data_IF_583536438620
#
_entry.id   IF_583536438620
#
_cell.length_a   1.000
_cell.length_b   1.000
_cell.length_c   1.000
_cell.angle_alpha   90.00
_cell.angle_beta   90.00
_cell.angle_gamma   90.00
#
_symmetry.space_group_name_H-M   'P 1'
#
loop_
_entity.id
_entity.type
_entity.pdbx_description
1 polymer ?
#
# COMPACT_ATOMS: atom_id res chain seq x y z
N UNK A 1 23.72 -1.65 24.94
CA UNK A 1 23.11 -1.65 23.57
C UNK A 1 22.64 -3.82 23.03
N UNK A 2 24.23 -3.70 23.24
CA UNK A 2 23.39 -5.32 22.57
C UNK A 2 21.71 -5.71 23.18
N UNK A 3 21.99 -5.78 24.75
CA UNK A 3 20.32 -5.87 25.41
C UNK A 3 19.76 -5.27 24.59
N UNK A 4 19.66 -3.87 24.09
CA UNK A 4 18.40 -2.63 23.71
C UNK A 4 18.09 -3.29 22.17
N UNK A 5 19.03 -3.88 21.57
CA UNK A 5 19.09 -4.45 20.38
C UNK A 5 18.33 -6.09 20.13
N UNK A 6 18.29 -6.58 21.16
CA UNK A 6 17.74 -7.70 21.70
C UNK A 6 16.25 -7.85 21.76
N UNK A 7 15.74 -6.65 22.66
CA UNK A 7 14.56 -5.93 23.16
C UNK A 7 13.93 -5.41 21.96
N UNK A 8 14.42 -4.77 21.09
CA UNK A 8 13.78 -4.18 19.65
C UNK A 8 13.86 -5.57 19.07
N UNK A 9 14.73 -5.96 18.54
CA UNK A 9 14.35 -7.49 17.38
C UNK A 9 12.98 -7.96 18.02
N UNK A 10 12.75 -8.10 19.56
CA UNK A 10 12.21 -9.39 20.20
C UNK A 10 10.75 -8.23 19.73
N UNK A 11 10.56 -7.18 20.09
CA UNK A 11 9.85 -6.87 19.75
C UNK A 11 8.72 -6.37 18.44
N UNK A 12 9.78 -7.03 17.56
CA UNK A 12 9.22 -6.65 15.86
C UNK A 12 8.85 -8.20 16.01
N UNK A 13 9.86 -9.06 15.95
CA UNK A 13 9.22 -10.73 15.88
C UNK A 13 7.87 -10.62 16.62
N UNK A 14 7.42 -10.12 17.82
CA UNK A 14 5.99 -9.81 18.15
C UNK A 14 4.94 -9.60 17.19
N UNK A 15 5.00 -8.30 17.04
CA UNK A 15 4.59 -7.24 15.91
C UNK A 15 4.78 -8.32 14.53
N UNK A 16 5.70 -9.00 14.06
CA UNK A 16 4.91 -9.97 13.12
C UNK A 16 4.27 -10.47 12.98
N UNK A 17 4.86 -11.43 14.05
CA UNK A 17 3.60 -13.01 14.06
C UNK A 17 2.40 -12.76 14.54
N UNK A 18 2.18 -11.23 14.99
CA UNK A 18 0.49 -10.83 15.89
C UNK A 18 0.14 -10.63 14.08
N UNK A 19 0.69 -9.18 13.28
CA UNK A 19 0.63 -9.25 12.59
C UNK A 19 0.09 -10.25 11.13
N UNK A 20 0.91 -11.20 11.12
CA UNK A 20 0.81 -12.67 10.73
C UNK A 20 -0.58 -13.00 11.23
N UNK A 21 -0.80 -13.48 12.36
CA UNK A 21 -2.08 -14.35 13.02
C UNK A 21 -2.96 -13.01 12.42
N UNK A 22 -3.37 -11.98 12.42
CA UNK A 22 -4.51 -10.96 12.39
C UNK A 22 -4.74 -10.81 11.16
N UNK A 23 -3.95 -10.79 10.30
CA UNK A 23 -3.97 -10.46 8.71
C UNK A 23 -4.25 -12.16 8.11
N UNK A 24 -3.74 -13.33 8.58
CA UNK A 24 -4.53 -14.44 8.71
C UNK A 24 -6.11 -14.81 9.15
N UNK A 25 -6.54 -14.34 10.13
CA UNK A 25 -7.48 -14.56 10.77
C UNK A 25 -8.63 -14.04 10.01
N UNK A 26 -8.32 -12.52 10.10
CA UNK A 26 -9.14 -11.43 9.72
C UNK A 26 -9.26 -11.50 8.37
N UNK A 27 -9.40 -11.60 7.21
CA UNK A 27 -9.29 -11.52 5.87
C UNK A 27 -10.23 -11.26 5.29
N UNK A 28 -11.56 -11.24 5.70
CA UNK A 28 -12.72 -10.88 5.38
C UNK A 28 -12.86 -9.50 5.79
N UNK A 29 -12.52 -9.24 7.03
CA UNK A 29 -12.41 -7.72 7.78
C UNK A 29 -11.59 -6.66 7.69
N UNK A 30 -10.11 -7.25 6.84
CA UNK A 30 -9.26 -6.57 5.96
C UNK A 30 -9.83 -5.92 5.31
N UNK A 31 -10.60 -6.33 3.75
CA UNK A 31 -11.48 -6.35 3.06
C UNK A 31 -12.54 -4.50 3.25
N UNK A 32 -13.28 -4.72 4.67
CA UNK A 32 -14.23 -3.95 5.37
C UNK A 32 -13.40 -2.37 5.32
N UNK A 33 -12.19 -2.62 6.39
CA UNK A 33 -11.39 -1.86 6.82
C UNK A 33 -10.88 -1.42 6.08
N UNK A 34 -10.35 -1.99 4.62
CA UNK A 34 -9.80 -1.14 3.66
C UNK A 34 -10.70 -0.28 2.56
N UNK A 35 -12.20 -0.79 2.83
CA UNK A 35 -13.04 0.25 1.86
C UNK A 35 -13.39 1.30 3.08
N UNK A 36 -13.17 1.24 4.49
CA UNK A 36 -13.51 2.49 5.46
C UNK A 36 -12.15 3.52 5.00
N UNK A 37 -10.83 3.06 5.19
CA UNK A 37 -9.89 3.83 4.72
C UNK A 37 -9.92 4.41 3.23
N UNK A 38 -10.22 3.59 2.02
CA UNK A 38 -10.24 3.91 0.52
C UNK A 38 -11.24 4.97 1.07
N UNK A 39 -13.19 4.79 1.97
CA UNK A 39 -13.65 5.89 1.52
C UNK A 39 -13.17 6.85 2.01
N UNK A 40 -12.44 7.09 3.68
CA UNK A 40 -11.88 8.50 3.98
C UNK A 40 -10.89 8.96 3.07
N UNK A 41 -10.07 8.50 2.41
CA UNK A 41 -9.29 8.89 1.30
C UNK A 41 -10.15 9.26 0.08
N UNK A 42 -11.00 8.65 -0.35
CA UNK A 42 -12.18 9.47 -1.65
C UNK A 42 -12.67 10.48 -0.52
N UNK A 43 -12.59 11.32 0.58
CA UNK A 43 -13.28 12.21 0.95
C UNK A 43 -12.55 13.27 0.66
N UNK A 44 -10.81 13.29 0.99
CA UNK A 44 -10.24 13.85 0.45
C UNK A 44 -9.75 13.98 -0.88
N UNK A 45 -9.80 13.06 -1.33
CA UNK A 45 -10.06 13.23 -3.22
C UNK A 45 -11.00 14.50 -3.77
N UNK A 46 -12.12 14.79 -2.79
CA UNK A 46 -13.18 15.53 -3.16
C UNK A 46 -12.74 16.90 -2.26
N UNK A 47 -12.17 16.88 -1.62
CA UNK A 47 -11.69 17.91 -0.47
C UNK A 47 -11.07 19.14 -1.33
N UNK A 48 -11.02 20.31 -1.09
CA UNK A 48 -10.24 21.51 -1.13
C UNK A 48 -9.23 22.54 -0.72
N UNK A 49 -8.84 21.57 0.68
CA UNK A 49 -8.50 21.48 1.46
C UNK A 49 -6.55 21.76 1.12
N UNK A 50 -6.05 22.62 1.63
CA UNK A 50 -4.53 22.78 1.21
C UNK A 50 -3.91 20.96 1.55
N UNK A 51 -4.17 20.56 2.85
CA UNK A 51 -4.01 19.08 3.15
C UNK A 51 -4.80 17.99 1.66
N UNK A 52 -5.64 18.11 1.62
CA UNK A 52 -6.62 17.81 0.50
C UNK A 52 -5.12 17.85 -1.06
N UNK A 53 -4.78 18.83 -1.09
CA UNK A 53 -4.09 18.63 -2.41
C UNK A 53 -3.04 17.98 -2.32
N UNK A 54 -2.18 17.86 -1.09
CA UNK A 54 -0.86 17.32 -0.85
C UNK A 54 -1.41 15.64 -1.18
N UNK A 55 -2.59 15.34 -0.63
CA UNK A 55 -2.89 13.95 -0.73
C UNK A 55 -3.72 13.38 -2.19
N UNK A 56 -4.35 14.51 -3.00
CA UNK A 56 -4.58 14.16 -4.39
C UNK A 56 -2.98 14.43 -5.42
N UNK A 57 -2.15 15.02 -4.74
CA UNK A 57 -1.27 14.67 -5.62
C UNK A 57 -0.04 13.65 -5.55
N UNK A 58 -0.35 13.20 -4.48
CA UNK A 58 0.28 11.38 -4.21
C UNK A 58 -0.45 10.74 -4.53
N UNK A 59 -1.80 10.62 -4.62
CA UNK A 59 -2.38 9.77 -5.30
C UNK A 59 -2.27 10.03 -6.29
N UNK A 60 -2.25 10.42 -7.01
CA UNK A 60 -2.00 10.81 -8.62
C UNK A 60 -0.96 9.97 -8.83
N UNK A 61 -0.15 10.37 -8.60
CA UNK A 61 1.36 9.68 -8.62
C UNK A 61 1.41 8.21 -8.70
N UNK A 62 0.77 7.62 -7.79
CA UNK A 62 0.18 6.38 -7.33
C UNK A 62 -0.27 6.12 -9.06
N UNK A 63 -1.35 6.68 -8.81
CA UNK A 63 -2.54 5.76 -10.28
C UNK A 63 -1.97 6.18 -11.51
N UNK A 64 -0.92 6.88 -11.90
CA UNK A 64 0.13 7.12 -12.88
C UNK A 64 0.79 5.70 -12.79
N UNK A 65 1.47 5.02 -12.06
CA UNK A 65 2.50 4.05 -11.72
C UNK A 65 1.66 3.03 -11.81
N UNK A 66 0.36 2.81 -10.87
CA UNK A 66 -0.33 1.72 -11.02
C UNK A 66 -1.19 1.48 -12.03
N UNK A 67 -1.41 2.40 -13.03
CA UNK A 67 -2.37 2.30 -14.38
C UNK A 67 -4.21 2.13 -13.59
N UNK A 68 -4.03 3.02 -12.79
CA UNK A 68 -5.32 2.67 -11.94
C UNK A 68 -6.10 4.12 -12.12
N UNK A 69 -7.28 4.19 -11.86
CA UNK A 69 -8.63 5.45 -11.91
C UNK A 69 -8.84 5.25 -10.53
N UNK A 70 -9.12 6.44 -9.70
CA UNK A 70 -9.59 6.69 -8.65
C UNK A 70 -9.07 5.44 -6.97
N UNK A 71 -10.20 5.08 -6.24
CA UNK A 71 -10.30 4.25 -5.19
C UNK A 71 -10.78 3.11 -5.39
N UNK A 72 -12.24 3.24 -5.91
CA UNK A 72 -13.41 2.12 -5.62
C UNK A 72 -14.22 2.65 -6.69
N UNK A 73 -14.76 3.83 -6.89
CA UNK A 73 -15.71 3.95 -8.18
C UNK A 73 -14.72 4.61 -9.47
N UNK A 74 -13.82 4.39 -9.45
CA UNK A 74 -12.81 4.82 -10.30
C UNK A 74 -13.14 6.78 -10.65
N UNK A 75 -12.94 7.57 -11.88
CA UNK A 75 -13.07 8.92 -11.64
C UNK A 75 -13.83 9.40 -10.87
N UNK A 76 -15.17 9.03 -10.51
CA UNK A 76 -15.85 9.30 -9.52
C UNK A 76 -15.70 9.96 -8.13
N UNK A 77 -14.67 8.97 -8.03
CA UNK A 77 -14.43 9.46 -6.57
C UNK A 77 -13.68 10.69 -6.23
N UNK A 78 -13.15 11.27 -7.10
CA UNK A 78 -12.39 12.63 -7.45
C UNK A 78 -13.56 13.70 -7.43
N UNK A 79 -14.82 13.31 -7.87
CA UNK A 79 -15.70 14.48 -7.93
C UNK A 79 -15.59 15.66 -8.42
N UNK A 80 -15.93 16.70 -7.76
CA UNK A 80 -15.37 18.25 -8.42
C UNK A 80 -14.38 18.35 -9.08
N UNK A 81 -13.33 17.70 -8.65
CA UNK A 81 -11.88 17.82 -8.61
C UNK A 81 -11.67 16.85 -9.80
N UNK A 82 -12.42 15.89 -10.76
CA UNK A 82 -12.10 14.98 -12.05
C UNK A 82 -11.21 15.91 -13.12
N UNK A 83 -11.25 16.94 -12.98
CA UNK A 83 -10.40 17.66 -14.02
C UNK A 83 -9.13 18.28 -13.52
N UNK A 84 -8.78 18.49 -12.10
CA UNK A 84 -7.60 18.91 -11.74
C UNK A 84 -6.42 18.08 -12.48
N UNK A 85 -5.49 19.31 -12.60
CA UNK A 85 -4.14 19.10 -13.17
C UNK A 85 -3.08 18.67 -11.87
N UNK A 86 -2.28 17.90 -12.05
CA UNK A 86 -1.14 17.54 -11.27
C UNK A 86 -0.02 17.11 -12.07
N UNK A 87 1.24 17.88 -11.89
CA UNK A 87 2.31 17.45 -12.67
C UNK A 87 1.87 17.64 -14.49
N UNK A 88 1.61 18.67 -14.72
CA UNK A 88 1.23 18.59 -16.36
C UNK A 88 -0.13 17.65 -16.74
N UNK A 89 -0.09 16.97 -16.20
CA UNK A 89 -1.15 15.39 -16.59
C UNK A 89 -2.64 15.89 -15.68
N UNK A 90 -3.60 15.37 -16.32
CA UNK A 90 -5.03 15.07 -15.74
C UNK A 90 -5.02 14.19 -14.65
N UNK A 91 -6.40 14.46 -14.02
CA UNK A 91 -6.38 12.83 -13.11
C UNK A 91 -6.94 11.80 -13.38
N UNK A 92 -6.64 10.66 -13.39
CA UNK A 92 -6.71 9.37 -14.21
C UNK A 92 -6.11 9.77 -15.81
N UNK A 93 -5.59 10.23 -15.94
CA UNK A 93 -4.74 10.19 -17.78
C UNK A 93 -4.52 9.30 -18.00
N UNK A 94 -4.65 8.36 -19.13
CA UNK A 94 -4.44 7.10 -20.07
C UNK A 94 -3.44 7.74 -20.96
N UNK A 95 -2.54 7.55 -21.13
CA UNK A 95 -1.43 7.51 -22.29
C UNK A 95 -2.01 6.47 -23.62
N UNK A 96 -2.31 6.69 -24.78
CA UNK A 96 -2.47 6.36 -25.91
C UNK A 96 -1.80 5.06 -26.14
N UNK A 97 -0.77 5.23 -25.58
CA UNK A 97 0.23 3.54 -25.26
C UNK A 97 -0.13 2.98 -24.78
N UNK A 98 -0.85 2.61 -23.75
CA UNK A 98 -1.91 2.03 -23.29
C UNK A 98 -3.33 1.37 -23.69
N UNK A 99 -3.60 1.49 -24.88
CA UNK A 99 -4.72 1.35 -25.71
C UNK A 99 -5.02 -0.11 -25.90
N UNK A 100 -3.28 -0.56 -26.78
CA UNK A 100 -3.78 -1.96 -27.10
C UNK A 100 -3.89 -2.95 -26.12
N UNK A 101 -3.49 -2.87 -25.33
CA UNK A 101 -3.96 -3.51 -23.77
C UNK A 101 -4.93 -3.58 -22.96
N UNK A 102 -5.99 -2.82 -24.11
CA UNK A 102 -7.40 -2.57 -23.20
C UNK A 102 -7.74 -1.91 -21.40
N UNK A 103 -6.69 -1.06 -21.52
CA UNK A 103 -6.74 -0.58 -19.77
C UNK A 103 -6.97 0.75 -19.95
N UNK A 104 -7.76 0.92 -21.06
CA UNK A 104 -8.12 2.95 -20.71
C UNK A 104 -9.58 2.45 -21.79
N UNK A 105 -10.18 3.78 -21.32
CA UNK A 105 -11.41 3.73 -21.68
C UNK A 105 -11.75 5.67 -22.07
N UNK A 106 -12.46 5.59 -23.16
CA UNK A 106 -13.19 7.23 -23.35
C UNK A 106 -14.08 7.58 -22.39
N UNK A 107 -13.58 9.05 -22.18
CA UNK A 107 -14.58 9.66 -20.48
C UNK A 107 -14.31 11.32 -21.12
N UNK A 108 -15.09 12.02 -21.59
CA UNK A 108 -15.23 13.45 -21.88
C UNK A 108 -13.81 13.49 -22.89
N UNK A 109 -14.09 13.05 -23.81
CA UNK A 109 -12.97 13.42 -25.19
C UNK A 109 -11.72 13.85 -24.52
N UNK A 110 -11.20 12.46 -23.58
CA UNK A 110 -9.69 12.27 -22.92
C UNK A 110 -9.88 10.37 -22.58
N UNK A 111 -8.82 10.18 -22.16
CA UNK A 111 -8.53 8.83 -22.08
C UNK A 111 -7.79 8.31 -20.47
N UNK A 112 -8.97 7.91 -19.60
CA UNK A 112 -8.84 7.38 -18.28
C UNK A 112 -8.68 5.73 -18.04
N UNK A 113 -7.85 5.88 -17.38
CA UNK A 113 -7.95 4.15 -16.74
C UNK A 113 -8.96 3.79 -16.37
N UNK A 114 -9.27 2.35 -16.59
CA UNK A 114 -10.45 1.72 -16.33
C UNK A 114 -10.53 0.92 -14.94
N UNK A 115 -9.44 0.56 -14.76
CA UNK A 115 -9.12 -0.17 -13.67
C UNK A 115 -9.39 0.52 -12.33
N UNK A 116 -9.99 0.43 -11.00
CA UNK A 116 -9.58 1.22 -9.55
C UNK A 116 -8.43 0.66 -8.63
N UNK A 117 -8.04 1.61 -8.24
CA UNK A 117 -6.79 1.45 -7.61
C UNK A 117 -7.13 0.16 -6.66
N UNK A 118 -8.01 0.32 -6.16
CA UNK A 118 -8.67 -1.04 -5.20
C UNK A 118 -8.59 -2.16 -5.73
N UNK A 119 -9.11 -2.25 -7.27
CA UNK A 119 -9.02 -3.71 -7.77
C UNK A 119 -7.90 -4.12 -8.08
N UNK A 120 -6.70 -3.52 -8.40
CA UNK A 120 -5.29 -3.37 -8.60
C UNK A 120 -4.47 -3.95 -7.53
N UNK A 121 -4.98 -3.29 -6.12
CA UNK A 121 -4.55 -3.57 -5.26
C UNK A 121 -4.65 -4.83 -4.37
N UNK A 122 -5.75 -5.12 -4.42
CA UNK A 122 -6.87 -6.67 -4.30
C UNK A 122 -5.93 -7.81 -5.25
N UNK A 123 -5.84 -7.37 -6.39
CA UNK A 123 -5.11 -8.36 -7.36
C UNK A 123 -3.42 -8.38 -7.36
N UNK A 124 -3.06 -7.45 -6.65
CA UNK A 124 -1.65 -7.45 -6.36
C UNK A 124 -1.45 -8.55 -5.06
N UNK A 125 -2.29 -8.31 -4.35
CA UNK A 125 -2.01 -8.72 -2.83
C UNK A 125 -2.48 -10.91 -2.91
N UNK A 126 -3.79 -10.46 -4.03
CA UNK A 126 -4.19 -12.11 -3.95
C UNK A 126 -2.76 -12.87 -5.23
N UNK A 127 -2.21 -12.22 -6.19
CA UNK A 127 -1.25 -13.23 -6.97
C UNK A 127 -0.11 -12.82 -6.30
N UNK A 128 0.26 -12.45 -5.63
CA UNK A 128 1.82 -12.33 -5.05
C UNK A 128 1.95 -12.88 -3.20
N UNK A 129 0.41 -13.12 -2.66
CA UNK A 129 0.37 -13.55 -1.71
C UNK A 129 1.62 -14.71 -1.00
N UNK A 130 1.72 -15.74 -1.91
CA UNK A 130 2.72 -16.49 -1.55
C UNK A 130 4.65 -15.81 -1.22
N UNK A 131 4.44 -14.82 -2.26
CA UNK A 131 5.86 -14.05 -2.28
C UNK A 131 5.76 -13.21 -1.32
N UNK A 132 4.93 -12.41 -0.83
CA UNK A 132 4.94 -11.74 0.64
C UNK A 132 4.87 -12.66 1.88
N UNK A 133 4.30 -14.06 1.78
CA UNK A 133 4.53 -14.98 2.67
C UNK A 133 5.68 -15.24 3.04
N UNK A 134 6.33 -15.61 1.82
CA UNK A 134 7.93 -15.69 1.73
C UNK A 134 8.70 -14.56 2.37
N UNK A 135 8.78 -13.35 1.95
CA UNK A 135 9.43 -12.35 2.47
C UNK A 135 9.44 -12.66 4.07
N UNK A 136 8.46 -12.19 4.47
CA UNK A 136 7.87 -12.49 5.95
C UNK A 136 8.67 -13.26 6.47
N UNK A 137 8.63 -14.93 6.23
CA UNK A 137 9.22 -15.81 7.08
C UNK A 137 10.54 -15.78 6.54
N UNK A 138 11.52 -15.15 5.37
CA UNK A 138 12.85 -14.41 5.79
C UNK A 138 12.98 -13.80 6.63
N UNK A 139 12.19 -12.27 6.82
CA UNK A 139 12.95 -11.72 7.87
C UNK A 139 12.42 -12.02 9.41
N UNK A 140 11.89 -12.51 9.66
CA UNK A 140 11.43 -13.50 10.86
C UNK A 140 12.91 -14.40 11.28
N UNK A 141 13.11 -15.77 10.08
CA UNK A 141 14.82 -15.99 10.48
C UNK A 141 15.68 -15.70 10.80
N UNK A 142 15.84 -14.07 10.26
CA UNK A 142 16.70 -13.09 10.32
C UNK A 142 16.78 -12.89 11.67
N UNK A 143 15.59 -12.16 11.72
CA UNK A 143 15.79 -11.87 13.45
C UNK A 143 15.89 -12.66 14.09
N UNK A 144 15.57 -13.63 14.26
CA UNK A 144 15.74 -15.30 15.61
C UNK A 144 17.58 -15.51 15.47
N UNK A 145 17.66 -15.47 14.10
CA UNK A 145 19.57 -15.33 13.87
C UNK A 145 19.80 -14.13 14.74
N UNK A 146 19.50 -12.87 14.80
CA UNK A 146 20.10 -11.22 15.16
C UNK A 146 19.79 -11.81 16.71
N UNK A 147 18.77 -12.37 17.53
CA UNK A 147 18.19 -12.47 19.16
C UNK A 147 19.40 -13.47 19.43
N UNK A 148 19.84 -14.74 18.93
CA UNK A 148 20.41 -15.60 19.20
C UNK A 148 21.76 -14.92 19.23
N UNK A 149 22.34 -14.55 18.43
CA UNK A 149 23.43 -13.58 18.65
C UNK A 149 23.43 -12.60 19.42
N UNK A 150 22.98 -11.95 19.92
CA UNK A 150 22.79 -10.39 20.59
C UNK A 150 22.70 -11.19 21.93
N UNK A 151 22.24 -12.39 22.56
CA UNK A 151 22.47 -13.09 23.08
C UNK A 151 23.69 -13.87 23.72
N UNK A 152 24.22 -14.37 22.90
CA UNK A 152 25.42 -14.88 22.77
C UNK A 152 26.81 -14.24 23.37
N UNK A 153 26.49 -13.11 22.27
CA UNK A 153 27.78 -11.73 22.73
C UNK A 153 27.58 -11.04 23.64
N UNK A 154 26.14 -10.89 23.81
CA UNK A 154 25.95 -10.12 25.82
C UNK A 154 26.38 -10.94 26.84
N UNK A 155 25.86 -12.26 26.91
CA UNK A 155 26.59 -13.48 27.78
C UNK A 155 28.30 -13.74 27.83
N UNK A 156 29.06 -13.64 26.43
CA UNK A 156 30.25 -13.74 26.23
C UNK A 156 31.00 -12.33 27.34
N UNK A 157 30.42 -10.95 26.95
CA UNK A 157 30.76 -10.37 27.46
C UNK A 157 30.92 -10.03 28.69
N UNK A 158 29.92 -10.29 29.40
CA UNK A 158 29.77 -10.17 30.49
C UNK A 158 30.24 -11.42 31.40
N UNK A 159 30.83 -12.34 30.32
CA UNK A 159 31.84 -13.66 31.66
C UNK A 159 33.21 -13.04 31.17
N UNK A 160 33.72 -11.80 30.87
CA UNK A 160 34.93 -11.69 30.45
C UNK A 160 35.04 -10.25 31.59
#
# INVERSE_FOLDING_TARGET
>A
MLLLFFIGLLLILILQVTGGILGAVYKPQLEEGLNLTLKEAADLLKGNSENAKQVQESWQKFQLQGQCCGLDNGINDWGTNSNSVFDGKKVCECEKKYQEENLCYLYQDRYIFKQSCKTLLLDFLKKNMDIIMGIAFGMAVIEVLGLVFSMCLYCQIQRK
#
